data_IF_802405487452
#
_entry.id   IF_802405487452
#
_cell.length_a   1.000
_cell.length_b   1.000
_cell.length_c   1.000
_cell.angle_alpha   90.00
_cell.angle_beta   90.00
_cell.angle_gamma   90.00
#
_symmetry.space_group_name_H-M   'P 1'
#
loop_
_entity.id
_entity.type
_entity.pdbx_description
1 polymer ?
#
# COMPACT_ATOMS: atom_id res chain seq x y z
N UNK A 1 2.92 5.17 5.01
CA UNK A 1 2.21 6.04 4.01
C UNK A 1 2.89 7.38 3.67
N UNK A 2 3.72 7.53 4.59
CA UNK A 2 4.17 8.62 4.57
C UNK A 2 6.17 8.94 4.50
N UNK A 3 6.24 7.55 4.14
CA UNK A 3 7.85 7.30 4.48
C UNK A 3 8.47 7.81 2.94
N UNK A 4 8.21 8.41 2.33
CA UNK A 4 8.47 8.77 1.10
C UNK A 4 8.53 10.53 1.06
N UNK A 5 7.51 10.97 1.54
CA UNK A 5 7.58 12.82 1.93
C UNK A 5 8.86 12.67 3.25
N UNK A 6 8.62 12.23 4.19
CA UNK A 6 9.79 12.24 5.14
C UNK A 6 11.25 12.27 4.63
N UNK A 7 11.15 11.18 3.54
CA UNK A 7 12.83 11.07 3.12
C UNK A 7 13.08 11.92 2.39
N UNK A 8 11.96 12.30 1.02
CA UNK A 8 12.39 13.90 0.76
C UNK A 8 12.72 15.00 1.55
N UNK A 9 12.38 15.25 2.57
CA UNK A 9 12.26 16.53 3.45
C UNK A 9 13.58 15.66 4.34
N UNK A 10 13.95 14.84 4.36
CA UNK A 10 15.45 14.25 5.11
C UNK A 10 16.81 14.44 4.01
N UNK A 11 16.27 15.40 2.54
CA UNK A 11 17.31 15.31 1.95
C UNK A 11 17.73 14.40 0.84
N UNK A 12 16.73 13.27 0.90
CA UNK A 12 17.06 11.77 0.02
C UNK A 12 16.19 12.16 -0.89
N UNK A 13 16.25 12.45 -2.09
CA UNK A 13 16.14 13.04 -3.79
C UNK A 13 15.38 11.82 -4.34
N UNK A 14 15.72 10.55 -4.35
CA UNK A 14 15.59 9.42 -5.29
C UNK A 14 14.69 8.66 -4.64
N UNK A 15 13.53 9.00 -4.24
CA UNK A 15 12.96 8.25 -3.38
C UNK A 15 11.60 7.72 -4.31
N UNK A 16 11.02 7.10 -4.34
CA UNK A 16 10.19 6.23 -5.56
C UNK A 16 9.00 6.27 -4.59
N UNK A 17 8.00 6.81 -5.06
CA UNK A 17 6.39 6.79 -4.57
C UNK A 17 6.38 5.54 -4.74
N UNK A 18 5.62 4.96 -3.58
CA UNK A 18 4.64 3.41 -3.75
C UNK A 18 4.04 3.00 -4.82
N UNK A 19 4.68 1.71 -5.76
CA UNK A 19 4.77 1.37 -6.74
C UNK A 19 3.22 0.20 -6.46
N UNK A 20 2.72 -0.15 -5.52
CA UNK A 20 1.08 -0.63 -5.32
C UNK A 20 0.74 -0.02 -4.11
N UNK A 21 -0.73 0.26 -4.33
CA UNK A 21 -1.83 0.71 -3.18
C UNK A 21 -2.88 -0.16 -3.01
N UNK A 22 -2.99 -0.85 -2.38
CA UNK A 22 -4.82 -1.08 -1.86
C UNK A 22 -5.39 -0.63 -0.90
N UNK A 23 -6.41 0.21 -0.76
CA UNK A 23 -6.95 0.88 0.24
C UNK A 23 -8.27 0.31 0.86
N UNK A 24 -8.61 -0.57 2.20
CA UNK A 24 -9.56 -1.27 2.22
C UNK A 24 -10.68 -0.21 3.62
N UNK A 25 -11.62 0.36 2.95
CA UNK A 25 -11.98 1.17 4.02
C UNK A 25 -13.58 1.33 3.97
N UNK A 26 -14.08 1.47 5.17
CA UNK A 26 -15.57 1.96 5.35
C UNK A 26 -16.17 3.79 5.06
N UNK A 27 -14.69 4.40 5.43
CA UNK A 27 -14.69 5.64 5.64
C UNK A 27 -15.28 6.70 4.31
N UNK A 28 -15.63 7.47 4.69
CA UNK A 28 -16.74 8.10 3.48
C UNK A 28 -15.97 9.52 3.06
N UNK A 29 -15.36 9.55 1.83
CA UNK A 29 -14.77 10.76 1.35
C UNK A 29 -15.31 12.27 1.59
N UNK A 30 -16.47 11.93 2.12
CA UNK A 30 -17.11 13.44 1.97
C UNK A 30 -16.62 13.94 3.65
N UNK A 31 -16.19 12.99 4.50
CA UNK A 31 -15.51 13.34 5.58
C UNK A 31 -14.41 14.04 5.56
N UNK A 32 -13.43 14.24 4.92
CA UNK A 32 -12.15 15.18 4.32
C UNK A 32 -10.91 14.45 5.61
N UNK A 33 -11.24 13.09 5.82
CA UNK A 33 -10.48 12.76 7.01
C UNK A 33 -9.50 11.96 5.71
N UNK A 34 -7.89 12.09 6.74
CA UNK A 34 -7.31 11.06 6.03
C UNK A 34 -7.22 9.86 6.26
N UNK A 35 -8.40 9.32 7.13
CA UNK A 35 -8.84 7.89 6.96
C UNK A 35 -9.38 7.39 5.52
N UNK A 36 -10.42 8.54 5.07
CA UNK A 36 -11.16 8.78 3.55
C UNK A 36 -10.32 9.36 2.31
N UNK A 37 -9.29 10.06 2.34
CA UNK A 37 -8.84 10.20 1.61
C UNK A 37 -8.71 9.21 0.36
N UNK A 38 -8.42 10.00 -0.95
CA UNK A 38 -8.85 8.76 -2.01
C UNK A 38 -6.91 9.07 -2.42
N UNK A 39 -6.99 7.38 -3.17
CA UNK A 39 -5.36 7.03 -3.62
C UNK A 39 -4.76 8.26 -4.25
N UNK A 40 -5.61 8.64 -5.25
CA UNK A 40 -5.54 9.87 -6.07
C UNK A 40 -4.95 11.17 -5.59
N UNK A 41 -5.56 11.45 -4.21
CA UNK A 41 -5.17 12.24 -3.59
C UNK A 41 -3.47 11.82 -2.78
N UNK A 42 -3.23 10.62 -2.37
CA UNK A 42 -2.12 10.55 -2.05
C UNK A 42 -1.20 10.38 -3.54
N UNK A 43 -1.67 9.98 -4.27
CA UNK A 43 -1.01 10.00 -5.93
C UNK A 43 -0.39 11.84 -6.18
N UNK A 44 -1.06 12.94 -5.45
CA UNK A 44 -1.11 14.43 -5.60
C UNK A 44 -0.03 14.52 -4.56
N UNK A 45 -0.02 13.88 -3.63
CA UNK A 45 1.76 14.48 -2.96
C UNK A 45 2.79 13.44 -2.96
N UNK A 46 2.72 12.95 -4.49
CA UNK A 46 4.01 11.90 -4.54
C UNK A 46 3.65 10.25 -3.40
N UNK A 47 3.01 10.26 -3.09
CA UNK A 47 3.09 9.45 -2.25
C UNK A 47 2.88 8.02 -2.82
N UNK A 48 1.91 7.89 -3.48
CA UNK A 48 1.40 6.84 -4.30
C UNK A 48 1.21 6.96 -5.92
N UNK A 49 1.73 5.68 -6.88
CA UNK A 49 1.97 5.77 -8.16
C UNK A 49 0.74 5.68 -8.81
N UNK A 50 0.02 6.17 -9.41
CA UNK A 50 -1.18 6.11 -10.48
C UNK A 50 -1.32 4.57 -11.01
N UNK A 51 -0.39 4.23 -11.57
CA UNK A 51 -0.30 2.32 -12.18
C UNK A 51 -1.27 1.77 -11.32
N UNK A 52 -1.22 1.51 -10.30
CA UNK A 52 -1.09 0.28 -9.40
C UNK A 52 -2.24 0.48 -8.41
N UNK A 53 -3.30 1.61 -8.40
CA UNK A 53 -3.99 1.60 -7.25
C UNK A 53 -5.16 1.20 -6.97
N UNK A 54 -6.12 0.67 -6.28
CA UNK A 54 -7.38 0.23 -5.26
C UNK A 54 -7.99 0.45 -4.41
N UNK A 55 -9.20 1.32 -4.19
CA UNK A 55 -9.85 1.96 -3.29
C UNK A 55 -11.01 0.74 -3.51
N UNK A 56 -10.68 -0.09 -2.04
CA UNK A 56 -12.62 -0.88 -1.51
C UNK A 56 -13.39 -0.73 -0.68
N UNK A 57 -14.44 -0.12 -0.82
CA UNK A 57 -14.90 0.20 0.09
C UNK A 57 -15.76 -1.01 0.80
N UNK A 58 -15.14 -1.75 2.04
CA UNK A 58 -15.81 -2.87 2.54
C UNK A 58 -15.01 -2.79 4.10
N UNK A 59 -15.98 -3.37 4.76
CA UNK A 59 -14.90 -3.79 6.20
C UNK A 59 -13.89 -5.37 6.07
N UNK A 60 -12.84 -4.36 6.81
CA UNK A 60 -11.74 -5.22 6.51
C UNK A 60 -11.40 -6.94 7.43
N UNK A 61 -12.43 -7.24 8.10
CA UNK A 61 -12.48 -8.69 8.39
C UNK A 61 -13.20 -9.31 7.61
N UNK A 62 -14.06 -9.00 6.59
CA UNK A 62 -14.87 -9.84 5.55
C UNK A 62 -13.70 -10.13 4.30
N UNK A 63 -13.01 -8.68 3.92
CA UNK A 63 -12.30 -8.49 2.66
C UNK A 63 -10.76 -9.61 3.07
N UNK A 64 -10.21 -9.08 3.84
CA UNK A 64 -8.97 -9.16 3.80
C UNK A 64 -8.60 -11.18 4.29
N UNK A 65 -9.34 -11.90 4.30
CA UNK A 65 -9.38 -13.84 4.45
C UNK A 65 -9.31 -13.61 2.90
N UNK A 66 -10.47 -13.15 2.09
CA UNK A 66 -10.59 -13.24 1.09
C UNK A 66 -9.23 -13.06 0.24
N UNK A 67 -9.05 -12.19 0.15
CA UNK A 67 -7.60 -11.59 -0.80
C UNK A 67 -6.57 -12.39 -0.06
N UNK A 68 -6.64 -12.91 1.28
CA UNK A 68 -5.29 -13.42 1.38
C UNK A 68 -5.09 -14.96 0.87
N UNK A 69 -6.47 -15.66 1.13
CA UNK A 69 -7.43 -17.07 0.55
C UNK A 69 -7.03 -16.65 -1.21
N UNK A 70 -7.19 -15.69 -1.90
CA UNK A 70 -6.72 -15.89 -3.47
C UNK A 70 -5.18 -16.16 -3.73
N UNK A 71 -4.72 -15.03 -2.73
CA UNK A 71 -3.15 -14.68 -3.02
C UNK A 71 -2.34 -15.99 -2.84
N UNK A 72 -2.72 -17.22 -1.60
CA UNK A 72 -2.21 -17.80 -1.15
C UNK A 72 -2.44 -18.94 -2.44
N UNK A 73 -3.82 -19.79 -2.99
CA UNK A 73 -4.20 -20.70 -3.56
C UNK A 73 -3.64 -20.25 -4.83
N UNK A 74 -3.38 -19.13 -5.58
CA UNK A 74 -2.93 -18.67 -6.76
C UNK A 74 -0.88 -19.27 -7.17
N UNK A 75 -0.65 -19.67 -5.65
CA UNK A 75 0.76 -20.15 -5.84
C UNK A 75 1.83 -19.17 -6.26
N UNK A 76 1.40 -18.05 -6.55
CA UNK A 76 2.89 -17.07 -6.68
C UNK A 76 3.93 -16.80 -5.80
N UNK A 77 3.48 -17.32 -4.72
CA UNK A 77 4.32 -17.15 -3.60
C UNK A 77 5.66 -18.38 -4.52
N UNK A 78 5.34 -19.16 -4.92
CA UNK A 78 6.44 -20.76 -4.73
C UNK A 78 7.45 -20.03 -5.63
N UNK A 79 6.93 -19.43 -6.38
CA UNK A 79 8.64 -18.77 -7.18
C UNK A 79 9.20 -17.53 -6.94
N UNK A 80 8.64 -16.98 -5.75
CA UNK A 80 9.24 -15.71 -5.21
C UNK A 80 10.77 -16.51 -4.28
N UNK A 81 11.77 -15.33 -4.63
CA UNK A 81 12.57 -15.79 -3.53
C UNK A 81 12.46 -15.97 -2.34
N UNK A 82 13.14 -16.49 -1.47
CA UNK A 82 12.56 -16.65 -0.03
C UNK A 82 13.69 -15.26 0.81
N UNK A 83 12.92 -14.69 1.38
CA UNK A 83 13.68 -13.17 1.98
C UNK A 83 14.25 -14.26 3.49
N UNK A 84 15.38 -13.78 3.86
CA UNK A 84 15.99 -13.93 5.19
C UNK A 84 16.08 -12.63 6.12
N UNK A 85 15.21 -12.35 6.27
CA UNK A 85 15.33 -11.04 7.04
C UNK A 85 16.08 -11.03 8.06
N UNK A 86 15.90 -12.26 8.98
CA UNK A 86 17.17 -12.25 9.93
C UNK A 86 18.41 -12.63 9.93
N UNK A 87 18.70 -12.28 8.77
CA UNK A 87 20.28 -12.43 8.42
C UNK A 87 20.85 -11.38 7.81
N UNK A 88 19.78 -9.64 7.55
CA UNK A 88 20.43 -8.82 7.60
C UNK A 88 20.73 -8.00 8.04
N UNK A 89 21.38 -8.06 9.02
CA UNK A 89 22.23 -7.46 10.23
C UNK A 89 23.71 -8.69 10.29
N UNK A 90 23.90 -9.49 10.22
CA UNK A 90 25.18 -10.33 10.81
C UNK A 90 25.98 -9.94 9.49
#
# INVERSE_FOLDING_TARGET
QDTVVCAEVLGHEDVEMHKYAVQITVADVRDGACSSSTLKEANSWGKVDSSCEQMVFAEATTVIPLIASDAYHRGHWKKRKKRKFAALFD
#
